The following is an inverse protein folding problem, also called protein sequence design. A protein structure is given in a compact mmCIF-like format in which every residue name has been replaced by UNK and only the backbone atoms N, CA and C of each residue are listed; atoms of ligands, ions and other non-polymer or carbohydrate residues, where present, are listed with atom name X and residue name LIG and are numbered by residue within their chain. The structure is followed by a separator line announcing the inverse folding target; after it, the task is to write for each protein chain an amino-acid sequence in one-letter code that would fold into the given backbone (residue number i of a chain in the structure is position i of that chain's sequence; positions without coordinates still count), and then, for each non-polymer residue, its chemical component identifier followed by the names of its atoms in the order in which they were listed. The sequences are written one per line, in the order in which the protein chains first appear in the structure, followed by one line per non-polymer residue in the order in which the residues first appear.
data_IF_835450712639
#
_entry.id   IF_835450712639
#
_cell.length_a   1.000
_cell.length_b   1.000
_cell.length_c   1.000
_cell.angle_alpha   90.00
_cell.angle_beta   90.00
_cell.angle_gamma   90.00
#
_symmetry.space_group_name_H-M   'P 1'
#
loop_
_entity.id
_entity.type
_entity.pdbx_description
1 polymer ?
#
# COMPACT_ATOMS: atom_id res chain seq x y z
N UNK A 1 -1.79 -0.74 -1.22
CA UNK A 1 -0.70 -1.79 -1.07
C UNK A 1 -0.16 -1.44 0.56
N UNK A 2 -0.25 -2.94 1.05
CA UNK A 2 0.53 -3.04 2.11
C UNK A 2 2.07 -3.59 2.38
N UNK A 3 3.16 -2.59 3.06
CA UNK A 3 3.97 -3.05 2.85
C UNK A 3 4.51 -4.48 3.24
N UNK A 4 4.22 -4.91 4.02
CA UNK A 4 4.21 -6.49 4.18
C UNK A 4 3.85 -7.76 2.72
N UNK A 5 2.44 -7.21 2.01
CA UNK A 5 1.89 -8.08 0.57
C UNK A 5 3.14 -7.32 -0.18
N UNK A 6 3.47 -6.50 -0.11
CA UNK A 6 5.38 -5.90 -0.97
C UNK A 6 6.02 -6.35 -0.89
N UNK A 7 6.52 -6.92 0.52
CA UNK A 7 8.15 -7.70 0.69
C UNK A 7 7.34 -9.13 0.43
N UNK A 8 6.07 -9.76 0.84
CA UNK A 8 5.99 -10.89 0.34
C UNK A 8 5.85 -11.15 -1.61
N UNK A 9 5.70 -10.44 -1.97
CA UNK A 9 6.01 -10.49 -3.23
C UNK A 9 7.88 -10.29 -3.78
N UNK A 10 8.22 -9.66 -3.10
CA UNK A 10 9.56 -9.47 -3.35
C UNK A 10 10.35 -11.12 -3.30
N UNK A 11 9.72 -11.80 -2.36
CA UNK A 11 10.82 -13.10 -1.69
C UNK A 11 10.29 -13.78 -2.83
N UNK A 12 8.75 -14.43 -3.53
CA UNK A 12 8.40 -15.06 -4.49
C UNK A 12 9.12 -14.32 -5.76
N UNK A 13 9.43 -12.90 -5.85
CA UNK A 13 9.94 -12.72 -7.03
C UNK A 13 11.50 -13.18 -7.06
N UNK A 14 11.90 -13.22 -6.03
CA UNK A 14 13.49 -13.97 -6.01
C UNK A 14 13.97 -15.21 -6.14
N UNK A 15 12.69 -16.08 -5.49
CA UNK A 15 12.60 -17.47 -6.03
C UNK A 15 12.51 -17.82 -7.27
N UNK A 16 11.48 -16.73 -7.84
CA UNK A 16 11.37 -17.06 -9.38
C UNK A 16 12.80 -16.58 -9.93
N UNK A 17 13.39 -15.57 -9.66
CA UNK A 17 14.39 -15.56 -10.54
C UNK A 17 15.78 -16.59 -10.29
N UNK A 18 15.55 -17.13 -9.25
CA UNK A 18 16.62 -18.03 -8.62
C UNK A 18 16.50 -19.34 -9.85
N UNK A 19 14.99 -19.52 -10.07
CA UNK A 19 15.02 -20.76 -11.57
C UNK A 19 15.00 -19.99 -12.58
N UNK A 20 15.99 -19.28 -12.79
CA UNK A 20 16.33 -18.16 -14.16
C UNK A 20 16.14 -17.80 -14.90
N UNK A 21 14.34 -17.49 -14.26
CA UNK A 21 12.97 -17.26 -14.96
C UNK A 21 13.49 -15.34 -14.81
N UNK A 22 12.70 -14.11 -15.66
CA UNK A 22 12.55 -12.89 -14.93
C UNK A 22 11.24 -12.45 -16.01
N UNK A 23 10.70 -11.23 -14.98
CA UNK A 23 9.11 -10.49 -15.67
C UNK A 23 9.34 -8.94 -15.41
N UNK A 24 8.44 -8.32 -15.68
CA UNK A 24 8.31 -7.15 -15.53
C UNK A 24 7.17 -7.09 -15.09
N UNK A 25 6.84 -6.96 -13.50
CA UNK A 25 5.39 -7.08 -12.46
C UNK A 25 4.60 -6.13 -12.34
N UNK A 26 3.59 -6.02 -12.48
CA UNK A 26 3.28 -4.55 -11.33
C UNK A 26 2.72 -5.03 -9.98
N UNK A 27 3.02 -4.55 -9.10
CA UNK A 27 2.55 -5.10 -7.53
C UNK A 27 1.75 -3.65 -6.81
N UNK A 28 0.61 -4.71 -7.12
CA UNK A 28 -0.67 -3.75 -6.11
C UNK A 28 -2.12 -4.22 -5.88
N UNK A 29 -2.71 -3.72 -5.76
CA UNK A 29 -4.21 -4.32 -5.38
C UNK A 29 -5.12 -4.41 -5.88
N UNK A 30 -4.82 -3.82 -7.50
CA UNK A 30 -6.31 -3.27 -8.31
C UNK A 30 -7.04 -2.52 -8.22
N UNK A 31 -6.83 -1.94 -7.37
CA UNK A 31 -8.03 -1.05 -6.45
C UNK A 31 -7.35 -0.09 -5.87
N UNK A 32 -8.00 1.37 -6.22
CA UNK A 32 -7.27 2.59 -6.01
C UNK A 32 -7.91 3.65 -4.73
N UNK A 33 -7.82 4.04 -4.44
CA UNK A 33 -8.41 5.26 -3.42
C UNK A 33 -7.81 6.25 -3.40
N UNK A 34 -9.38 7.41 -3.50
CA UNK A 34 -9.14 8.67 -3.34
C UNK A 34 -8.38 9.07 -2.27
N UNK A 35 -7.37 10.59 -2.25
CA UNK A 35 -6.83 11.01 -0.78
C UNK A 35 -8.20 10.83 0.05
N UNK A 36 -9.30 11.53 -0.63
CA UNK A 36 -10.54 11.55 0.90
C UNK A 36 -10.61 10.34 1.73
N UNK A 37 -10.94 9.25 0.66
CA UNK A 37 -10.94 7.66 1.48
C UNK A 37 -9.75 7.24 2.39
N UNK A 38 -8.67 8.36 1.76
CA UNK A 38 -7.21 7.74 2.59
C UNK A 38 -7.43 8.09 3.68
N UNK A 39 -8.06 9.48 4.34
CA UNK A 39 -8.14 9.99 5.27
C UNK A 39 -9.24 10.15 6.21
N UNK A 40 -9.95 9.62 5.53
CA UNK A 40 -11.21 9.19 5.95
C UNK A 40 -10.86 7.96 6.79
N UNK A 41 -10.85 6.99 6.30
CA UNK A 41 -9.81 5.78 6.83
C UNK A 41 -9.02 5.94 7.61
N UNK A 42 -8.14 7.36 8.19
CA UNK A 42 -7.59 7.40 9.25
C UNK A 42 -8.31 8.11 10.16
N UNK A 43 -8.79 8.54 10.11
CA UNK A 43 -9.69 9.52 11.05
C UNK A 43 -10.46 7.82 12.08
N UNK A 44 -10.91 7.43 10.61
CA UNK A 44 -11.79 5.95 11.33
C UNK A 44 -11.13 5.26 12.62
N UNK A 45 -10.05 4.74 11.71
CA UNK A 45 -9.03 3.84 13.12
C UNK A 45 -8.37 4.55 13.75
N UNK A 46 -8.29 5.68 13.69
CA UNK A 46 -7.49 6.50 14.91
C UNK A 46 -8.66 7.25 15.73
N UNK A 47 -9.95 7.00 15.69
CA UNK A 47 -11.13 8.01 16.36
C UNK A 47 -10.30 9.67 16.26
N UNK A 48 -9.46 10.00 15.28
CA UNK A 48 -8.36 11.75 15.44
C UNK A 48 -9.09 12.18 14.12
N UNK A 49 -9.67 13.29 14.43
CA UNK A 49 -9.79 14.31 12.92
C UNK A 49 -8.32 14.24 12.78
N UNK A 50 -8.08 14.57 10.92
CA UNK A 50 -7.04 14.63 10.69
C UNK A 50 -7.17 16.24 9.56
N UNK A 51 -6.63 16.94 10.40
CA UNK A 51 -6.20 18.39 9.68
C UNK A 51 -6.02 18.72 8.30
N UNK A 52 -7.26 19.19 7.48
CA UNK A 52 -6.72 19.33 6.17
C UNK A 52 -6.88 20.11 5.34
N UNK A 53 -6.64 21.16 4.31
CA UNK A 53 -6.98 22.07 3.66
C UNK A 53 -7.03 21.92 2.20
N UNK A 54 -8.02 22.14 1.24
CA UNK A 54 -7.63 22.06 -0.04
C UNK A 54 -6.45 23.07 -0.91
N UNK A 55 -5.78 22.09 -1.76
CA UNK A 55 -4.79 22.92 -2.61
C UNK A 55 -5.04 22.64 -4.05
N UNK A 56 -3.83 23.57 -4.67
CA UNK A 56 -3.95 23.15 -5.77
C UNK A 56 -3.23 21.88 -6.31
N UNK A 57 -3.57 21.43 -8.00
CA UNK A 57 -2.54 19.78 -7.88
C UNK A 57 -1.30 20.28 -7.81
N UNK A 58 -0.46 19.39 -7.47
CA UNK A 58 0.82 19.33 -7.62
C UNK A 58 1.37 19.28 -8.82
N UNK A 59 2.05 20.01 -9.54
CA UNK A 59 2.50 19.22 -10.82
C UNK A 59 3.37 18.02 -11.24
N UNK A 60 2.62 17.48 -12.08
CA UNK A 60 2.93 15.92 -12.32
C UNK A 60 2.11 14.75 -11.67
N UNK A 61 1.43 15.14 -11.26
CA UNK A 61 0.61 14.09 -10.33
C UNK A 61 -0.79 13.59 -11.12
N UNK A 62 -0.68 11.94 -11.63
CA UNK A 62 -1.92 12.00 -12.39
C UNK A 62 -3.31 11.94 -11.72
N UNK A 63 -4.55 12.28 -12.36
CA UNK A 63 -5.61 12.30 -11.62
C UNK A 63 -5.88 10.93 -11.05
N UNK A 64 -5.72 9.72 -11.33
CA UNK A 64 -5.28 7.85 -11.36
C UNK A 64 -4.79 7.58 -11.66
N UNK A 65 -3.23 6.64 -11.06
CA UNK A 65 -2.42 5.67 -11.36
C UNK A 65 -3.16 4.57 -10.46
N UNK A 66 -3.53 3.38 -11.16
CA UNK A 66 -3.69 1.69 -10.57
C UNK A 66 -3.53 0.77 -11.17
N UNK A 67 -1.99 0.01 -10.28
CA UNK A 67 -1.50 -1.14 -10.92
C UNK A 67 -2.87 -2.35 -11.53
N UNK A 68 -2.63 -2.73 -12.89
CA UNK A 68 -2.88 -4.04 -12.85
C UNK A 68 -2.10 -5.46 -12.56
N UNK A 69 -2.27 -5.67 -11.46
CA UNK A 69 -1.77 -6.87 -10.91
C UNK A 69 -1.59 -8.64 -11.09
N UNK A 70 -2.47 -8.54 -12.08
CA UNK A 70 -2.78 -10.03 -13.50
C UNK A 70 -1.93 -10.30 -13.37
N UNK A 71 -0.30 -10.02 -13.84
CA UNK A 71 0.56 -10.73 -14.21
C UNK A 71 1.41 -11.66 -13.24
N UNK A 72 1.29 -10.22 -12.11
CA UNK A 72 1.81 -11.25 -11.14
C UNK A 72 1.35 -12.22 -9.97
N UNK A 73 -0.17 -11.87 -9.90
CA UNK A 73 -1.29 -13.18 -9.44
C UNK A 73 -0.90 -14.63 -10.54
N UNK A 74 -0.30 -14.52 -12.19
CA UNK A 74 -0.77 -15.68 -12.95
C UNK A 74 0.69 -16.64 -12.49
N UNK A 75 1.81 -14.95 -12.34
CA UNK A 75 3.19 -15.54 -12.56
C UNK A 75 4.41 -16.49 -11.49
N UNK A 76 3.34 -15.28 -10.20
CA UNK A 76 4.05 -15.48 -9.01
C UNK A 76 3.18 -16.34 -7.68
N UNK A 77 1.84 -16.44 -8.40
CA UNK A 77 0.92 -16.63 -7.55
C UNK A 77 0.03 -15.82 -6.16
N UNK A 78 0.91 -14.70 -6.35
CA UNK A 78 0.75 -13.83 -5.37
C UNK A 78 -0.69 -12.70 -5.82
N UNK A 79 -1.13 -12.46 -4.46
CA UNK A 79 -1.98 -11.23 -4.61
C UNK A 79 -1.90 -10.60 -3.22
N UNK A 80 -1.69 -9.44 -3.26
CA UNK A 80 -2.12 -8.25 -1.96
C UNK A 80 -3.35 -8.58 -0.98
N UNK A 81 -3.30 -9.08 -0.06
CA UNK A 81 -4.36 -9.42 0.63
C UNK A 81 -5.22 -8.67 1.99
N UNK A 82 -4.49 -7.51 2.31
CA UNK A 82 -4.38 -6.50 3.32
C UNK A 82 -5.53 -5.47 2.60
N UNK A 83 -6.21 -4.76 3.89
CA UNK A 83 -7.43 -3.44 3.05
C UNK A 83 -6.66 -2.67 3.49
N UNK A 84 -7.20 -1.39 3.08
CA UNK A 84 -6.74 0.10 3.66
C UNK A 84 -6.70 0.59 4.78
N UNK A 85 -7.62 -0.18 6.00
CA UNK A 85 -8.09 -0.33 7.09
C UNK A 85 -6.85 -1.01 7.88
N UNK A 86 -6.40 -2.18 7.24
CA UNK A 86 -5.09 -2.95 7.97
C UNK A 86 -3.98 -2.16 7.61
N UNK A 87 -3.72 -1.60 6.35
CA UNK A 87 -2.31 -0.41 6.39
C UNK A 87 -2.46 0.93 7.28
N UNK A 88 -3.51 0.96 7.44
CA UNK A 88 -3.38 2.28 8.33
C UNK A 88 -3.24 1.89 9.89
N UNK A 89 -4.17 0.74 10.38
CA UNK A 89 -4.00 0.11 11.54
C UNK A 89 -2.78 -0.04 11.73
N UNK A 90 -2.15 -1.05 11.09
CA UNK A 90 -0.61 -0.74 11.43
C UNK A 90 0.31 0.01 11.61
N UNK A 91 0.56 0.96 10.51
CA UNK A 91 0.93 2.32 10.42
C UNK A 91 0.64 3.05 11.84
N UNK A 92 -0.80 3.26 11.99
CA UNK A 92 -0.77 4.07 13.82
C UNK A 92 -0.47 2.89 14.65
N UNK A 93 -0.56 2.02 14.70
CA UNK A 93 0.65 0.88 15.80
C UNK A 93 1.44 1.03 16.02
N UNK A 94 2.59 1.14 14.51
CA UNK A 94 3.85 1.93 14.68
C UNK A 94 4.17 3.33 14.67
N UNK A 95 3.82 3.76 14.31
CA UNK A 95 3.59 5.16 15.18
C UNK A 95 3.50 5.52 16.84
N UNK A 96 2.29 5.39 17.42
CA UNK A 96 2.52 4.92 18.19
C UNK A 96 3.16 4.41 19.39
N UNK A 97 4.18 2.93 18.99
CA UNK A 97 4.51 3.05 19.52
C UNK A 97 6.65 3.45 19.28
N UNK A 98 7.11 3.82 18.70
CA UNK A 98 7.35 4.96 18.49
C UNK A 98 7.58 6.23 19.42
N UNK A 99 6.32 6.81 19.35
CA UNK A 99 6.27 7.96 20.50
C UNK A 99 6.39 7.11 22.00
N UNK A 100 5.97 6.34 22.30
CA UNK A 100 6.43 5.82 23.66
C UNK A 100 7.57 5.65 24.01
N UNK A 101 8.60 5.22 23.18
CA UNK A 101 10.10 5.20 22.72
C UNK A 101 10.71 6.50 23.22
N UNK A 102 10.22 7.10 22.52
CA UNK A 102 10.61 9.24 22.70
C UNK A 102 10.41 9.46 24.06
N UNK A 103 9.63 9.01 24.79
CA UNK A 103 9.14 9.77 26.08
C UNK A 103 10.38 8.89 27.09
#
# INVERSE_FOLDING_TARGET
IHVSDLAEAHVLGLEYLEQGNSAALNLGTGKGHSVREVISTIERVTGREVPKRMAARRAGDPPELVADPSLAEKTLHWKATRSLEQIVATAWKWSESKRAMTR
#
